data_IF_385115254377
#
_entry.id   IF_385115254377
#
_cell.length_a   1.000
_cell.length_b   1.000
_cell.length_c   1.000
_cell.angle_alpha   90.00
_cell.angle_beta   90.00
_cell.angle_gamma   90.00
#
_symmetry.space_group_name_H-M   'P 1'
#
loop_
_entity.id
_entity.type
_entity.pdbx_description
1 polymer ?
#
# COMPACT_ATOMS: atom_id res chain seq x y z
N UNK A 1 19.85 -30.19 56.61
CA UNK A 1 19.66 -28.64 56.75
C UNK A 1 21.32 -28.11 55.99
N UNK A 2 21.50 -28.25 54.83
CA UNK A 2 22.22 -27.78 53.72
C UNK A 2 21.96 -27.06 52.43
N UNK A 3 21.79 -26.05 52.75
CA UNK A 3 21.22 -24.91 51.02
C UNK A 3 22.88 -24.50 50.14
N UNK A 4 21.93 -25.04 48.80
CA UNK A 4 22.91 -25.07 47.77
C UNK A 4 22.89 -23.13 47.87
N UNK A 5 24.23 -22.63 47.60
CA UNK A 5 24.43 -21.23 46.82
C UNK A 5 25.09 -21.20 45.44
N UNK A 6 23.70 -21.32 44.67
CA UNK A 6 24.66 -20.85 43.52
C UNK A 6 24.66 -19.70 42.76
N UNK A 7 26.04 -19.29 42.33
CA UNK A 7 26.02 -17.95 41.93
C UNK A 7 25.25 -17.97 40.75
N UNK A 8 24.88 -16.71 40.49
CA UNK A 8 24.60 -15.54 39.35
C UNK A 8 25.06 -14.41 39.21
N UNK A 9 25.84 -13.64 38.47
CA UNK A 9 25.91 -12.47 38.34
C UNK A 9 25.77 -11.26 38.13
N UNK A 10 25.71 -10.65 39.58
CA UNK A 10 24.97 -9.34 39.11
C UNK A 10 26.40 -8.32 38.80
N UNK A 11 26.00 -8.09 37.31
CA UNK A 11 26.79 -7.00 36.25
C UNK A 11 25.81 -6.77 35.69
N UNK A 12 24.72 -5.60 36.47
CA UNK A 12 24.19 -4.58 35.45
C UNK A 12 23.51 -3.49 36.93
N UNK A 13 24.57 -3.19 37.04
CA UNK A 13 24.20 -1.76 37.86
C UNK A 13 24.86 -0.16 36.71
N UNK A 14 24.37 0.08 35.86
CA UNK A 14 24.76 1.26 35.29
C UNK A 14 24.00 1.81 34.22
N UNK A 15 23.10 1.12 33.91
CA UNK A 15 22.47 2.19 32.86
C UNK A 15 20.85 1.92 32.81
N UNK A 16 20.48 3.15 34.38
CA UNK A 16 19.50 3.96 33.81
C UNK A 16 20.09 5.48 33.17
N UNK A 17 19.19 5.93 32.50
CA UNK A 17 19.49 7.66 32.22
C UNK A 17 20.24 7.98 30.66
N UNK A 18 19.25 7.45 29.58
CA UNK A 18 19.41 8.67 28.22
C UNK A 18 18.40 8.39 27.31
N UNK A 19 17.18 9.01 27.90
CA UNK A 19 16.63 9.92 26.84
C UNK A 19 17.38 11.31 26.95
N UNK A 20 18.05 11.44 25.94
CA UNK A 20 18.98 12.80 25.50
C UNK A 20 18.32 12.94 23.81
N UNK A 21 18.33 13.99 23.04
CA UNK A 21 18.67 14.07 22.13
C UNK A 21 19.92 14.53 22.19
N UNK A 22 21.19 13.95 21.48
CA UNK A 22 22.09 14.11 22.05
C UNK A 22 22.83 15.10 21.98
N UNK A 23 22.77 16.34 23.19
CA UNK A 23 23.75 17.27 23.28
C UNK A 23 24.91 16.97 23.20
N UNK A 24 25.54 18.53 22.44
CA UNK A 24 26.62 18.70 22.42
C UNK A 24 27.43 18.23 23.51
N UNK A 25 28.68 17.11 23.80
CA UNK A 25 29.16 17.41 24.84
C UNK A 25 31.00 17.86 24.39
N UNK A 26 31.52 17.96 23.43
CA UNK A 26 32.33 18.34 23.17
C UNK A 26 32.61 19.77 22.69
N UNK A 27 33.93 20.86 22.61
CA UNK A 27 34.29 22.09 22.11
C UNK A 27 34.25 21.32 20.70
N UNK A 28 34.15 22.42 19.46
CA UNK A 28 34.48 22.37 17.93
C UNK A 28 34.91 23.58 17.80
N UNK A 29 36.23 23.50 16.92
CA UNK A 29 36.69 24.94 16.33
C UNK A 29 36.97 24.58 15.27
N UNK A 30 37.17 26.01 13.97
CA UNK A 30 37.95 25.71 12.76
C UNK A 30 38.64 24.52 12.21
N UNK A 31 38.99 24.32 11.09
CA UNK A 31 40.38 23.18 11.07
C UNK A 31 39.30 22.07 11.04
N UNK A 32 38.25 21.25 11.78
CA UNK A 32 37.94 20.38 11.53
C UNK A 32 37.18 19.59 10.27
N UNK A 33 37.38 18.76 9.83
CA UNK A 33 37.01 18.48 8.59
C UNK A 33 36.38 17.01 8.86
N UNK A 34 35.02 16.89 7.96
CA UNK A 34 34.42 15.83 8.08
C UNK A 34 33.93 15.13 9.20
N UNK A 35 33.17 15.70 9.93
CA UNK A 35 32.88 15.85 11.72
C UNK A 35 31.61 15.95 11.69
N UNK A 36 30.99 14.62 12.41
CA UNK A 36 30.17 14.24 12.50
C UNK A 36 29.14 15.86 14.21
N UNK A 37 29.77 15.88 14.61
CA UNK A 37 29.43 16.72 15.46
C UNK A 37 29.50 18.56 14.53
N UNK A 38 30.28 18.63 14.16
CA UNK A 38 30.04 19.84 12.79
C UNK A 38 28.98 19.49 11.68
N UNK A 39 28.61 18.13 11.33
CA UNK A 39 27.19 18.43 10.32
C UNK A 39 25.71 18.51 11.67
N UNK A 40 26.14 17.82 12.66
CA UNK A 40 24.81 18.39 13.64
C UNK A 40 25.07 19.77 13.96
N UNK A 41 26.49 20.11 14.33
CA UNK A 41 26.17 21.65 14.42
C UNK A 41 25.69 23.02 13.35
N UNK A 42 25.93 22.35 12.26
CA UNK A 42 25.49 23.20 10.58
C UNK A 42 24.13 22.87 10.69
N UNK A 43 23.44 21.79 10.69
CA UNK A 43 21.79 21.39 11.10
C UNK A 43 21.52 22.33 11.90
N UNK A 44 21.84 22.78 12.83
CA UNK A 44 21.29 23.33 14.04
C UNK A 44 21.36 24.68 14.16
N UNK A 45 22.24 25.33 13.19
CA UNK A 45 22.55 26.29 13.07
C UNK A 45 21.69 26.83 11.85
N UNK A 46 21.27 25.67 10.77
CA UNK A 46 20.64 25.86 9.64
C UNK A 46 19.00 26.21 9.85
N UNK A 47 18.56 25.34 11.30
CA UNK A 47 17.35 25.33 11.28
C UNK A 47 17.03 26.85 12.56
N UNK A 48 17.59 26.96 12.98
CA UNK A 48 17.90 28.80 13.83
C UNK A 48 17.97 29.96 12.74
N UNK A 49 18.35 29.34 11.09
CA UNK A 49 18.44 30.28 10.49
C UNK A 49 19.71 31.33 10.50
N UNK A 50 20.75 30.70 11.19
CA UNK A 50 22.36 31.21 10.90
C UNK A 50 22.99 30.42 9.76
N UNK A 51 23.03 29.38 9.58
CA UNK A 51 23.88 28.89 8.08
C UNK A 51 23.03 28.52 6.80
N UNK A 52 23.35 29.30 6.06
CA UNK A 52 22.83 29.43 4.39
C UNK A 52 23.68 28.46 3.87
N UNK A 53 24.60 27.92 4.14
CA UNK A 53 25.25 26.81 3.04
C UNK A 53 24.15 25.50 2.59
N UNK A 54 24.03 24.80 1.55
CA UNK A 54 23.64 24.19 1.17
C UNK A 54 22.99 23.05 1.51
N UNK A 55 24.31 22.76 1.88
CA UNK A 55 24.71 21.22 2.51
C UNK A 55 26.02 21.47 3.97
N UNK A 56 25.01 20.10 4.55
CA UNK A 56 26.04 20.26 6.32
C UNK A 56 27.37 19.64 5.89
N UNK A 57 28.03 19.78 5.33
CA UNK A 57 29.64 18.89 4.98
C UNK A 57 30.26 18.37 6.15
N UNK A 58 29.95 18.69 7.35
CA UNK A 58 30.97 18.40 8.74
C UNK A 58 32.58 18.79 8.48
N UNK A 59 32.44 20.42 7.96
CA UNK A 59 33.57 20.87 7.89
C UNK A 59 33.54 21.99 8.54
N UNK A 60 34.23 22.59 9.22
CA UNK A 60 34.24 23.75 10.36
C UNK A 60 35.39 24.67 9.65
N UNK A 61 35.28 25.47 8.51
CA UNK A 61 35.93 26.84 7.84
C UNK A 61 35.07 27.86 8.26
N UNK A 62 35.78 28.66 7.21
CA UNK A 62 35.01 30.12 6.65
C UNK A 62 33.48 30.30 7.24
N UNK A 63 32.79 29.31 6.43
CA UNK A 63 31.07 29.37 6.27
C UNK A 63 30.55 29.19 7.76
N UNK A 64 30.99 27.73 8.89
CA UNK A 64 30.93 27.44 9.53
C UNK A 64 30.98 28.13 11.16
N UNK A 65 32.13 28.74 10.75
CA UNK A 65 32.57 29.47 11.56
C UNK A 65 31.74 31.31 11.63
N UNK A 66 31.11 31.50 10.62
CA UNK A 66 30.82 32.89 10.42
C UNK A 66 29.66 32.41 10.40
N UNK A 67 28.96 31.58 10.78
CA UNK A 67 27.60 31.21 10.90
C UNK A 67 27.36 31.20 13.01
N UNK A 68 28.44 30.34 13.27
CA UNK A 68 28.84 30.38 14.67
C UNK A 68 28.94 31.86 15.09
N UNK A 69 29.76 32.49 15.07
CA UNK A 69 29.72 34.09 15.17
C UNK A 69 28.42 34.61 15.43
N UNK A 70 27.45 34.63 13.97
CA UNK A 70 26.11 35.30 13.91
C UNK A 70 25.38 34.68 14.86
N UNK A 71 25.25 33.32 15.62
CA UNK A 71 24.54 32.66 16.52
C UNK A 71 25.32 33.20 17.70
N UNK A 72 26.18 33.46 17.97
CA UNK A 72 26.73 33.93 19.04
C UNK A 72 26.76 35.32 19.40
N UNK A 73 26.29 36.01 18.42
CA UNK A 73 25.97 37.78 18.65
C UNK A 73 24.55 37.90 18.89
N UNK A 74 23.32 37.03 18.17
CA UNK A 74 22.50 36.80 18.86
C UNK A 74 22.20 36.16 19.75
N UNK A 75 22.36 35.67 20.71
CA UNK A 75 22.44 35.28 21.38
C UNK A 75 22.90 35.72 22.80
N UNK A 76 23.68 36.70 22.64
CA UNK A 76 24.71 37.45 23.68
C UNK A 76 25.88 37.06 24.13
N UNK A 77 26.17 35.84 23.32
CA UNK A 77 27.58 35.08 23.46
C UNK A 77 28.76 35.90 23.55
N UNK A 78 29.68 36.25 24.67
CA UNK A 78 31.02 36.63 24.51
C UNK A 78 31.92 35.72 25.25
N UNK A 79 33.37 35.76 24.18
CA UNK A 79 33.61 36.39 22.58
C UNK A 79 32.94 35.24 22.01
N UNK A 80 32.22 37.01 20.98
CA UNK A 80 31.85 35.98 19.87
C UNK A 80 32.90 35.92 18.41
N UNK A 81 33.03 34.83 18.60
CA UNK A 81 34.42 34.71 18.17
C UNK A 81 34.43 33.48 16.65
N UNK A 82 33.20 32.70 16.68
CA UNK A 82 33.10 31.71 15.71
C UNK A 82 33.76 30.48 16.42
N UNK A 83 34.07 30.94 17.47
CA UNK A 83 34.44 28.91 17.81
C UNK A 83 33.40 28.23 19.19
N UNK A 84 32.82 27.30 18.86
CA UNK A 84 31.71 26.51 19.25
C UNK A 84 32.52 25.98 20.91
N UNK A 85 32.72 26.68 21.84
CA UNK A 85 33.32 26.65 23.33
C UNK A 85 32.34 26.23 23.86
N UNK A 86 32.41 26.00 25.31
CA UNK A 86 31.55 25.97 26.46
C UNK A 86 30.36 26.79 26.86
N UNK A 87 30.80 27.54 26.27
CA UNK A 87 29.00 28.83 26.11
C UNK A 87 28.26 28.70 25.37
N UNK A 88 28.84 28.43 24.30
CA UNK A 88 28.19 28.25 23.00
C UNK A 88 27.22 27.18 22.84
N UNK A 89 27.69 26.11 23.17
CA UNK A 89 27.28 24.64 23.47
C UNK A 89 26.06 24.28 24.46
N UNK A 90 26.43 25.13 25.98
CA UNK A 90 25.50 25.58 27.08
C UNK A 90 24.56 26.14 26.19
N UNK A 91 24.14 26.95 25.08
CA UNK A 91 23.15 27.97 25.34
C UNK A 91 22.63 27.03 23.95
N UNK A 92 23.54 26.27 22.95
CA UNK A 92 22.81 25.33 22.21
C UNK A 92 22.08 24.27 22.30
N UNK A 93 22.67 23.66 23.70
CA UNK A 93 22.35 22.03 24.54
C UNK A 93 20.67 22.84 24.71
N UNK A 94 20.41 24.15 25.45
CA UNK A 94 19.86 24.26 25.91
C UNK A 94 18.01 25.13 25.01
N UNK A 95 18.73 25.40 23.72
CA UNK A 95 17.82 25.48 22.91
C UNK A 95 17.29 24.25 22.63
N UNK A 96 18.17 23.03 22.12
CA UNK A 96 17.79 21.48 21.82
C UNK A 96 17.14 20.90 22.61
N UNK A 97 16.97 21.72 24.37
CA UNK A 97 16.27 20.89 25.06
C UNK A 97 15.38 21.63 25.40
N UNK A 98 14.18 22.83 24.61
CA UNK A 98 13.48 23.66 24.72
C UNK A 98 12.85 23.48 23.57
N UNK A 99 13.18 22.91 22.36
CA UNK A 99 12.20 22.53 21.46
C UNK A 99 11.89 20.93 21.85
N UNK A 100 10.21 21.19 22.09
CA UNK A 100 8.97 20.17 21.40
C UNK A 100 9.37 19.61 20.47
N UNK A 101 8.94 17.87 20.51
CA UNK A 101 9.32 17.38 19.23
C UNK A 101 8.22 18.06 17.97
N UNK A 102 9.13 18.26 17.13
CA UNK A 102 8.34 19.19 16.27
C UNK A 102 8.63 17.23 14.96
N UNK A 103 7.27 17.35 14.56
CA UNK A 103 7.23 15.86 13.34
C UNK A 103 8.41 15.94 11.69
N UNK A 104 8.98 17.24 11.95
CA UNK A 104 9.95 17.32 10.99
C UNK A 104 10.94 16.38 10.82
N UNK A 105 11.91 16.25 12.25
CA UNK A 105 12.57 15.07 12.40
C UNK A 105 12.78 14.01 11.40
N UNK A 106 11.66 13.05 11.72
CA UNK A 106 11.09 11.55 10.93
C UNK A 106 11.29 11.73 9.91
N UNK A 107 11.35 12.05 9.27
CA UNK A 107 11.92 11.98 7.53
C UNK A 107 13.00 12.21 7.46
N UNK A 108 13.87 12.81 7.73
CA UNK A 108 15.71 12.47 7.38
C UNK A 108 16.36 11.37 8.08
N UNK A 109 15.92 10.87 8.70
CA UNK A 109 16.37 9.36 9.15
C UNK A 109 16.08 8.27 8.41
N UNK A 110 14.82 8.12 7.65
CA UNK A 110 14.26 7.44 6.94
C UNK A 110 14.79 7.20 5.34
N UNK A 111 15.22 5.96 5.16
CA UNK A 111 15.45 5.78 3.55
C UNK A 111 14.50 6.12 2.69
N UNK A 112 14.51 6.55 1.68
CA UNK A 112 13.04 6.84 0.75
C UNK A 112 13.42 6.31 -1.06
N UNK A 113 14.68 6.31 -0.61
CA UNK A 113 15.23 5.28 -2.23
C UNK A 113 15.68 4.14 -1.33
N UNK A 114 16.12 3.45 -3.44
CA UNK A 114 16.77 2.05 -3.35
C UNK A 114 18.31 2.62 -3.02
N UNK A 115 19.15 1.49 -2.65
CA UNK A 115 20.47 1.65 -2.44
C UNK A 115 21.20 0.95 -3.14
N UNK A 116 22.00 0.65 -4.12
CA UNK A 116 22.87 -0.21 -5.05
C UNK A 116 24.24 -0.31 -5.39
N UNK A 117 24.56 -1.61 -5.30
CA UNK A 117 25.90 -2.11 -5.89
C UNK A 117 26.49 -0.69 -6.91
N UNK A 118 27.54 0.11 -6.45
CA UNK A 118 28.29 0.69 -7.47
C UNK A 118 28.00 2.52 -7.13
N UNK A 119 27.75 2.59 -6.03
CA UNK A 119 27.16 4.03 -6.13
C UNK A 119 28.58 4.34 -4.77
N UNK A 120 29.01 6.19 -5.01
CA UNK A 120 30.23 6.34 -4.59
C UNK A 120 29.82 7.62 -3.80
N UNK A 121 30.50 8.07 -2.52
CA UNK A 121 29.86 9.43 -2.08
C UNK A 121 28.89 9.58 -1.74
N UNK A 122 28.09 8.53 -1.48
CA UNK A 122 26.40 8.90 -1.43
C UNK A 122 25.81 9.17 -0.10
N UNK A 123 25.72 10.20 0.65
CA UNK A 123 25.39 10.83 1.70
C UNK A 123 24.56 9.37 2.37
N UNK A 124 22.89 9.12 1.49
CA UNK A 124 22.45 7.76 2.57
C UNK A 124 22.75 6.22 2.48
N UNK A 125 24.15 6.25 1.66
CA UNK A 125 24.92 4.97 2.04
C UNK A 125 25.58 5.05 2.86
N UNK A 126 26.26 6.44 3.44
CA UNK A 126 26.72 6.91 4.68
C UNK A 126 25.59 6.29 5.52
N UNK A 127 24.57 6.75 5.48
CA UNK A 127 23.69 6.79 6.49
C UNK A 127 23.37 5.05 7.10
N UNK A 128 23.42 4.74 5.57
CA UNK A 128 22.83 2.88 5.57
C UNK A 128 24.20 2.56 6.71
N UNK A 129 25.49 2.73 6.12
CA UNK A 129 26.58 1.79 6.97
C UNK A 129 26.63 2.17 8.49
N UNK A 130 26.41 3.55 8.92
CA UNK A 130 26.57 3.73 10.12
C UNK A 130 25.22 2.84 10.88
N UNK A 131 23.79 3.06 10.01
CA UNK A 131 22.83 2.85 10.66
C UNK A 131 23.30 0.73 11.03
N UNK A 132 23.59 0.28 9.88
CA UNK A 132 24.14 -1.17 9.89
C UNK A 132 25.15 -1.32 10.53
N UNK A 133 26.93 -0.67 10.57
CA UNK A 133 27.23 -0.58 12.22
C UNK A 133 26.67 -0.72 13.14
N UNK A 134 26.05 0.39 13.61
CA UNK A 134 24.78 0.47 15.09
C UNK A 134 24.35 -1.07 15.66
N UNK A 135 23.79 -1.48 14.46
CA UNK A 135 22.92 -2.92 14.41
C UNK A 135 24.00 -4.10 14.36
N UNK A 136 25.03 -4.48 14.12
CA UNK A 136 26.40 -4.88 14.14
C UNK A 136 26.27 -5.81 12.72
N UNK A 137 26.16 -5.10 11.98
CA UNK A 137 26.10 -5.63 11.00
C UNK A 137 27.41 -5.44 9.84
N UNK A 138 27.46 -4.31 10.00
CA UNK A 138 28.79 -3.64 8.88
C UNK A 138 29.78 -3.27 10.34
N UNK A 139 31.37 -3.98 9.99
CA UNK A 139 32.34 -4.34 10.57
C UNK A 139 33.47 -2.89 10.46
N UNK A 140 33.20 -2.31 9.04
CA UNK A 140 34.45 -1.65 8.56
C UNK A 140 34.32 -0.49 9.54
N UNK A 141 34.93 -0.11 10.15
CA UNK A 141 35.36 1.17 11.17
C UNK A 141 34.53 2.55 10.62
N UNK A 142 34.78 2.92 8.93
CA UNK A 142 34.84 4.40 8.28
C UNK A 142 33.28 3.99 7.39
N UNK A 143 32.40 4.43 7.46
CA UNK A 143 31.14 5.06 6.41
C UNK A 143 31.23 5.60 5.02
N UNK A 144 32.32 5.41 4.31
CA UNK A 144 32.96 5.81 3.23
C UNK A 144 31.82 6.71 2.16
N UNK A 145 30.10 5.84 2.40
CA UNK A 145 29.51 6.35 1.17
C UNK A 145 29.36 5.43 -0.15
N UNK A 146 30.06 4.40 0.41
CA UNK A 146 30.46 3.46 -1.19
C UNK A 146 30.16 2.47 -0.80
N UNK A 147 28.82 2.29 -2.27
CA UNK A 147 28.64 0.81 -2.13
C UNK A 147 28.98 -0.20 -2.64
N UNK A 148 29.92 -0.76 -2.21
CA UNK A 148 30.22 -1.98 -3.01
C UNK A 148 29.86 -3.21 -2.12
N UNK A 149 31.47 -4.38 -2.40
CA UNK A 149 31.22 -5.77 -1.31
C UNK A 149 30.76 -5.48 0.03
N UNK A 150 31.48 -4.86 0.77
CA UNK A 150 31.78 -4.71 1.97
C UNK A 150 30.00 -4.51 2.32
N UNK A 151 29.71 -3.19 1.85
CA UNK A 151 28.05 -2.80 2.13
C UNK A 151 27.09 -3.65 1.94
N UNK A 152 27.24 -4.03 0.32
CA UNK A 152 26.42 -5.29 0.45
C UNK A 152 26.46 -6.26 1.04
N UNK A 153 28.31 -6.75 1.27
CA UNK A 153 27.70 -8.01 2.52
C UNK A 153 27.42 -7.91 3.85
N UNK A 154 27.39 -6.61 4.29
CA UNK A 154 26.35 -6.32 5.25
C UNK A 154 24.64 -5.97 5.52
N UNK A 155 24.48 -5.86 3.97
CA UNK A 155 23.30 -5.73 4.13
C UNK A 155 22.55 -7.05 3.42
N UNK A 156 23.42 -8.06 3.23
CA UNK A 156 23.04 -9.49 3.25
C UNK A 156 22.90 -9.93 4.60
N UNK A 157 23.66 -9.67 5.31
CA UNK A 157 23.87 -10.21 6.76
C UNK A 157 22.59 -9.53 7.40
N UNK A 158 22.28 -8.40 6.93
CA UNK A 158 20.99 -7.68 7.49
C UNK A 158 19.75 -8.44 6.88
N UNK A 159 19.45 -8.59 5.88
CA UNK A 159 18.21 -9.57 5.50
C UNK A 159 18.56 -11.11 5.43
N UNK A 160 19.28 -11.12 5.82
CA UNK A 160 19.28 -12.92 6.77
C UNK A 160 19.17 -12.61 7.75
N UNK A 161 19.59 -11.90 8.55
CA UNK A 161 18.71 -11.52 10.02
C UNK A 161 17.30 -11.19 10.10
N UNK A 162 17.01 -10.16 9.16
CA UNK A 162 15.49 -9.96 8.65
C UNK A 162 14.61 -11.32 8.18
N UNK A 163 15.54 -12.21 7.77
CA UNK A 163 14.46 -13.14 6.76
C UNK A 163 14.14 -13.23 5.63
N UNK A 164 14.57 -12.23 4.93
CA UNK A 164 14.68 -11.30 3.62
C UNK A 164 15.28 -12.43 2.57
N UNK A 165 14.00 -12.26 1.51
CA UNK A 165 14.36 -13.88 0.41
C UNK A 165 14.83 -13.22 -0.74
N UNK A 166 15.40 -12.84 -1.86
CA UNK A 166 17.05 -13.07 -1.89
C UNK A 166 17.57 -12.36 -0.76
N UNK A 167 18.62 -12.97 0.33
CA UNK A 167 19.44 -12.18 0.56
C UNK A 167 20.56 -11.57 -0.19
N UNK A 168 20.52 -11.01 -1.34
CA UNK A 168 21.32 -10.56 -2.19
C UNK A 168 21.96 -9.55 -2.31
N UNK A 169 22.18 -9.09 -1.14
CA UNK A 169 23.04 -7.24 -0.89
C UNK A 169 22.37 -6.39 -1.24
N UNK A 170 20.98 -6.09 -2.18
CA UNK A 170 20.20 -4.94 -2.39
C UNK A 170 19.69 -4.47 -1.58
N UNK A 171 20.18 -3.10 -1.30
CA UNK A 171 19.03 -2.09 -0.26
C UNK A 171 18.01 -1.73 -1.28
N UNK A 172 16.88 -2.59 -1.85
CA UNK A 172 15.77 -1.64 -2.52
C UNK A 172 14.49 -1.98 -1.24
N UNK A 173 13.34 -1.50 -1.86
CA UNK A 173 12.03 -1.43 -1.04
C UNK A 173 11.75 -2.11 0.32
N UNK A 174 12.03 -3.63 -0.45
CA UNK A 174 11.76 -4.49 1.08
C UNK A 174 12.75 -4.17 1.99
N UNK A 175 14.10 -4.60 1.51
CA UNK A 175 14.98 -4.32 2.72
C UNK A 175 14.85 -2.76 3.38
N UNK A 176 14.63 -1.80 2.46
CA UNK A 176 14.66 -0.52 3.36
C UNK A 176 13.20 -0.18 4.38
N UNK A 177 11.83 -0.66 3.48
CA UNK A 177 11.62 -0.81 4.30
C UNK A 177 11.86 -1.73 6.33
N UNK A 178 12.32 -2.74 5.98
CA UNK A 178 12.70 -3.47 7.30
C UNK A 178 13.65 -2.27 7.78
N UNK A 179 14.69 -1.88 7.42
CA UNK A 179 15.35 -1.30 8.16
C UNK A 179 14.62 0.13 8.46
N UNK A 180 13.43 0.88 7.89
CA UNK A 180 13.29 2.04 8.40
C UNK A 180 12.37 1.72 9.48
N UNK A 181 11.47 0.31 9.53
CA UNK A 181 10.63 -0.59 10.42
C UNK A 181 11.60 0.11 11.82
N UNK A 182 13.26 -0.86 11.63
CA UNK A 182 14.14 -0.58 12.50
C UNK A 182 14.60 0.13 13.07
N UNK A 183 14.57 1.41 12.76
CA UNK A 183 14.93 2.73 12.71
C UNK A 183 13.53 2.93 13.75
N UNK A 184 12.26 3.25 13.54
CA UNK A 184 11.16 3.58 14.19
C UNK A 184 10.96 2.71 15.38
N UNK A 185 11.58 1.37 15.45
CA UNK A 185 11.19 1.07 16.71
C UNK A 185 12.83 0.51 17.80
N UNK A 186 13.59 1.44 17.17
CA UNK A 186 14.38 1.08 17.71
C UNK A 186 14.50 2.53 19.13
N UNK A 187 13.55 3.48 18.73
CA UNK A 187 13.44 4.86 19.98
C UNK A 187 12.50 4.07 20.85
N UNK A 188 12.08 3.33 20.96
CA UNK A 188 11.20 2.39 22.02
C UNK A 188 11.40 1.53 23.24
N UNK A 189 12.07 1.59 24.00
CA UNK A 189 12.64 0.64 25.30
C UNK A 189 11.19 0.27 25.83
N UNK A 190 11.64 -1.33 25.92
CA UNK A 190 11.24 -2.44 26.05
C UNK A 190 10.28 -3.13 27.16
N UNK A 191 8.77 -3.08 27.23
CA UNK A 191 8.41 -4.15 27.83
C UNK A 191 8.27 -5.87 27.06
N UNK A 192 8.32 -6.80 28.52
CA UNK A 192 8.37 -7.95 28.06
C UNK A 192 6.99 -8.98 27.43
N UNK A 193 7.30 -9.54 26.40
CA UNK A 193 6.30 -10.78 25.91
C UNK A 193 6.92 -11.24 24.78
N UNK A 194 8.20 -12.47 25.08
CA UNK A 194 7.96 -13.31 24.09
C UNK A 194 7.21 -14.43 24.23
N UNK A 195 6.12 -14.66 23.15
CA UNK A 195 5.33 -15.27 22.76
C UNK A 195 5.44 -15.48 20.97
N UNK A 196 5.32 -16.33 20.45
CA UNK A 196 5.39 -15.87 18.83
C UNK A 196 3.75 -15.16 18.74
N UNK A 197 3.63 -14.61 17.25
CA UNK A 197 2.17 -13.90 16.72
C UNK A 197 1.70 -13.02 17.24
N UNK A 198 1.01 -11.86 16.57
CA UNK A 198 1.23 -11.90 14.60
C UNK A 198 1.59 -10.62 13.97
N UNK A 199 1.75 -10.46 12.87
CA UNK A 199 1.42 -9.15 11.67
C UNK A 199 1.62 -8.17 12.52
N UNK A 200 2.12 -6.69 12.35
CA UNK A 200 1.68 -5.47 13.37
C UNK A 200 0.28 -5.25 13.04
N UNK A 201 -0.44 -4.80 14.40
CA UNK A 201 -1.81 -3.80 14.36
C UNK A 201 -1.76 -2.91 13.38
N UNK A 202 -1.70 -2.83 12.35
CA UNK A 202 -2.30 -1.89 10.97
C UNK A 202 -3.75 -1.94 12.32
N UNK A 203 -3.90 -0.37 12.66
CA UNK A 203 -4.99 0.60 12.90
C UNK A 203 -6.07 0.07 11.92
N UNK A 204 -7.11 -1.00 12.96
CA UNK A 204 -7.83 -1.98 12.38
C UNK A 204 -9.07 -0.89 12.16
N UNK A 205 -9.45 -1.39 10.76
CA UNK A 205 -10.38 -0.40 10.16
C UNK A 205 -11.84 -0.67 10.68
N UNK A 206 -13.00 0.20 11.15
CA UNK A 206 -14.11 0.12 11.65
C UNK A 206 -14.60 -0.77 10.86
N UNK A 207 -14.29 -1.69 9.74
CA UNK A 207 -14.72 -2.29 8.61
C UNK A 207 -14.29 -3.49 8.71
N UNK A 208 -13.81 -4.36 9.61
CA UNK A 208 -12.89 -5.45 10.08
C UNK A 208 -13.36 -6.51 9.76
N UNK A 209 -13.75 -7.72 9.40
CA UNK A 209 -14.71 -8.86 9.73
C UNK A 209 -16.15 -8.55 9.13
N UNK A 210 -16.17 -6.96 8.75
CA UNK A 210 -17.29 -6.67 7.84
C UNK A 210 -17.24 -6.66 6.01
N UNK A 211 -16.05 -6.29 5.99
CA UNK A 211 -15.54 -6.70 4.42
C UNK A 211 -14.65 -7.65 4.74
N UNK A 212 -14.66 -8.51 4.03
CA UNK A 212 -13.94 -9.79 4.17
C UNK A 212 -13.39 -10.33 2.51
N UNK A 213 -12.17 -10.75 2.40
CA UNK A 213 -11.77 -11.59 1.33
C UNK A 213 -11.94 -12.41 1.24
N UNK A 214 -12.94 -13.04 0.06
CA UNK A 214 -14.13 -14.66 0.50
C UNK A 214 -13.11 -14.87 0.02
N UNK A 215 -12.20 -15.28 -1.40
CA UNK A 215 -11.50 -15.84 -2.42
C UNK A 215 -11.23 -15.23 -3.05
N UNK A 216 -9.73 -15.89 -3.34
CA UNK A 216 -8.80 -15.31 -4.34
C UNK A 216 -8.06 -16.23 -5.07
N UNK A 217 -7.55 -16.14 -6.53
CA UNK A 217 -6.73 -17.46 -7.02
C UNK A 217 -5.77 -16.42 -7.49
N UNK A 218 -4.28 -16.59 -7.28
CA UNK A 218 -3.11 -16.04 -8.34
C UNK A 218 -2.37 -16.73 -8.29
N UNK A 219 -2.36 -18.41 -8.26
CA UNK A 219 -1.14 -19.24 -8.40
C UNK A 219 -0.71 -19.45 -10.07
N UNK A 220 -1.24 -18.85 -10.99
CA UNK A 220 -0.86 -19.30 -12.08
C UNK A 220 -0.48 -17.83 -12.91
N UNK A 221 0.32 -18.59 -13.88
CA UNK A 221 0.71 -17.32 -14.36
C UNK A 221 0.16 -16.37 -15.35
N UNK A 222 -1.23 -16.82 -15.96
CA UNK A 222 -2.10 -16.42 -16.75
C UNK A 222 -2.85 -15.14 -15.98
N UNK A 223 -2.99 -14.23 -16.21
CA UNK A 223 -3.44 -12.73 -15.39
C UNK A 223 -4.98 -13.18 -15.61
N UNK A 224 -5.64 -13.57 -16.58
CA UNK A 224 -6.91 -13.55 -16.92
C UNK A 224 -7.36 -14.92 -16.13
N UNK A 225 -6.85 -15.31 -15.34
CA UNK A 225 -7.60 -16.43 -14.50
C UNK A 225 -6.89 -16.29 -12.91
N UNK A 226 -6.33 -14.87 -12.42
CA UNK A 226 -5.74 -14.37 -11.33
C UNK A 226 -7.72 -13.14 -11.02
N UNK A 227 -7.34 -13.64 -9.66
CA UNK A 227 -9.20 -12.64 -9.34
C UNK A 227 -8.73 -12.72 -7.43
N UNK A 228 -9.71 -11.87 -7.14
CA UNK A 228 -9.83 -11.30 -5.66
C UNK A 228 -11.62 -10.97 -5.84
N UNK A 229 -11.91 -11.51 -4.54
CA UNK A 229 -13.35 -11.41 -4.17
C UNK A 229 -13.66 -10.80 -3.16
N UNK A 230 -13.98 -9.95 -2.68
CA UNK A 230 -14.18 -9.48 -1.64
C UNK A 230 -15.99 -9.55 -1.07
N UNK A 231 -16.33 -9.58 -0.07
CA UNK A 231 -17.70 -9.55 0.47
C UNK A 231 -17.96 -9.24 1.62
N UNK A 232 -19.11 -8.45 1.68
CA UNK A 232 -19.84 -7.88 2.57
C UNK A 232 -20.98 -8.78 3.59
N UNK A 233 -19.65 -8.92 4.60
CA UNK A 233 -20.33 -9.73 5.69
C UNK A 233 -21.37 -9.13 6.59
N UNK A 234 -21.72 -8.02 6.62
CA UNK A 234 -22.42 -7.11 7.95
C UNK A 234 -24.05 -7.52 7.28
N UNK A 235 -24.39 -7.56 8.32
CA UNK A 235 -26.23 -8.27 8.18
C UNK A 235 -27.74 -7.20 7.79
N UNK A 236 -26.75 -6.16 7.63
CA UNK A 236 -27.64 -5.45 7.67
C UNK A 236 -27.06 -3.60 7.06
N UNK A 237 -26.06 -3.90 7.16
CA UNK A 237 -25.14 -2.43 6.83
C UNK A 237 -24.74 -2.77 5.44
N UNK A 238 -24.80 -1.49 4.27
CA UNK A 238 -24.46 -1.30 3.22
C UNK A 238 -23.04 -0.67 3.28
N UNK A 239 -21.83 -1.28 2.47
CA UNK A 239 -20.42 -0.53 2.63
C UNK A 239 -19.77 0.04 1.56
N UNK A 240 -19.93 1.40 1.64
CA UNK A 240 -18.69 2.13 0.37
C UNK A 240 -17.63 1.39 0.60
N UNK A 241 -17.30 1.05 -0.79
CA UNK A 241 -15.94 0.16 -0.82
C UNK A 241 -14.98 0.85 -2.42
N UNK A 242 -15.33 1.65 -2.81
CA UNK A 242 -14.91 2.67 -4.02
C UNK A 242 -13.64 3.24 -3.28
N UNK A 243 -12.73 3.64 -3.14
CA UNK A 243 -11.04 3.99 -3.13
C UNK A 243 -10.38 3.53 -1.83
N UNK A 244 -11.22 2.32 -1.73
CA UNK A 244 -10.45 1.62 -0.97
C UNK A 244 -9.32 0.74 -2.02
N UNK A 245 -8.55 -0.29 -1.03
CA UNK A 245 -7.57 -0.93 -2.32
C UNK A 245 -6.90 -2.28 -1.82
N UNK A 246 -6.51 -2.83 -2.36
CA UNK A 246 -5.63 -4.33 -2.06
C UNK A 246 -4.30 -4.16 -2.54
N UNK A 247 -3.21 -4.81 -1.36
CA UNK A 247 -1.90 -4.80 -1.54
C UNK A 247 -1.58 -5.76 -1.35
N UNK A 248 -0.15 -6.16 -2.22
CA UNK A 248 -0.02 -7.48 -2.64
C UNK A 248 1.78 -7.88 -2.06
N UNK A 249 1.88 -8.75 -1.74
CA UNK A 249 3.07 -8.88 -1.54
C UNK A 249 4.83 -8.78 -2.51
N UNK A 250 4.10 -7.93 -3.51
CA UNK A 250 5.14 -7.71 -4.60
C UNK A 250 4.87 -5.83 -4.56
N UNK A 251 4.32 -5.42 -3.34
CA UNK A 251 4.27 -4.23 -3.22
C UNK A 251 3.27 -3.15 -4.21
N UNK A 252 2.42 -4.35 -5.17
CA UNK A 252 1.38 -3.69 -5.80
C UNK A 252 0.24 -2.99 -5.07
N UNK A 253 -0.35 -1.78 -5.49
CA UNK A 253 -1.65 -1.32 -4.75
C UNK A 253 -2.56 -1.08 -5.70
N UNK A 254 -3.74 -1.99 -5.76
CA UNK A 254 -4.76 -1.77 -6.74
C UNK A 254 -6.25 -1.16 -5.94
N UNK A 255 -6.14 0.19 -6.19
CA UNK A 255 -7.86 1.12 -5.90
C UNK A 255 -8.91 0.30 -6.74
N UNK A 256 -10.12 0.24 -5.86
CA UNK A 256 -11.11 0.10 -6.39
C UNK A 256 -11.87 0.74 -7.04
N UNK A 257 -12.06 1.22 -8.15
CA UNK A 257 -12.80 1.92 -8.80
C UNK A 257 -14.19 2.30 -8.68
N UNK A 258 -14.85 3.30 -9.53
CA UNK A 258 -15.75 3.20 -9.57
C UNK A 258 -16.29 2.54 -11.22
N UNK A 259 -17.79 1.92 -11.36
CA UNK A 259 -18.15 1.38 -12.20
C UNK A 259 -19.81 1.86 -12.58
N UNK A 260 -20.02 1.16 -13.88
CA UNK A 260 -21.57 1.49 -14.78
C UNK A 260 -22.51 0.46 -13.62
N UNK A 261 -23.47 1.25 -13.01
CA UNK A 261 -24.85 0.35 -12.60
C UNK A 261 -25.85 -0.14 -13.65
N UNK A 262 -25.62 0.70 -14.95
CA UNK A 262 -26.18 -0.05 -16.02
C UNK A 262 -25.21 0.12 -17.31
N UNK A 263 -23.91 -1.06 -17.67
CA UNK A 263 -23.41 -0.99 -18.75
C UNK A 263 -23.95 -0.99 -20.35
N UNK A 264 -23.21 -0.60 -20.92
CA UNK A 264 -23.43 -0.54 -22.55
C UNK A 264 -24.61 0.43 -22.87
N UNK A 265 -24.99 1.23 -21.94
CA UNK A 265 -26.20 2.27 -22.58
C UNK A 265 -24.78 3.37 -22.91
N UNK A 266 -25.43 4.65 -23.59
CA UNK A 266 -24.52 5.58 -24.03
C UNK A 266 -25.35 6.41 -23.08
N UNK A 267 -24.27 7.08 -22.46
CA UNK A 267 -23.92 8.22 -21.21
C UNK A 267 -24.59 7.39 -19.57
N UNK A 268 -23.86 6.11 -19.88
CA UNK A 268 -24.19 5.62 -18.48
C UNK A 268 -23.14 6.39 -17.32
N UNK A 269 -23.48 7.03 -16.21
CA UNK A 269 -22.18 7.42 -15.37
C UNK A 269 -21.74 6.31 -14.73
N UNK A 270 -20.27 6.89 -14.25
CA UNK A 270 -19.84 5.68 -12.86
C UNK A 270 -19.94 5.97 -11.88
N UNK A 271 -20.69 5.32 -11.09
CA UNK A 271 -21.17 5.24 -9.76
C UNK A 271 -19.90 4.40 -8.87
N UNK A 272 -19.86 5.00 -7.39
CA UNK A 272 -18.94 4.02 -6.50
C UNK A 272 -19.65 2.86 -5.94
N UNK A 273 -18.89 1.93 -5.84
CA UNK A 273 -19.37 0.43 -5.68
C UNK A 273 -19.89 0.60 -3.96
N UNK A 274 -21.35 0.17 -3.50
CA UNK A 274 -21.60 0.03 -2.13
C UNK A 274 -22.13 -1.39 -2.22
N UNK A 275 -21.21 -1.98 -1.73
CA UNK A 275 -21.62 -3.66 -0.88
C UNK A 275 -22.70 -3.37 -0.19
N UNK A 276 -24.24 -3.83 -0.32
CA UNK A 276 -24.75 -4.12 0.66
C UNK A 276 -24.93 -5.67 1.07
N UNK A 277 -25.31 -5.72 2.20
CA UNK A 277 -25.55 -7.10 3.24
C UNK A 277 -25.59 -8.57 1.73
N UNK A 278 -24.67 -9.20 2.48
CA UNK A 278 -23.80 -10.22 1.20
C UNK A 278 -23.42 -10.20 -0.13
N UNK A 279 -23.63 -8.32 -0.22
CA UNK A 279 -22.98 -8.22 -1.67
C UNK A 279 -21.38 -8.28 -1.76
N UNK A 280 -20.93 -8.61 -3.20
CA UNK A 280 -19.60 -9.20 -3.24
C UNK A 280 -19.27 -8.12 -4.66
N UNK A 281 -17.98 -8.15 -4.54
CA UNK A 281 -17.16 -7.67 -5.72
C UNK A 281 -15.87 -8.27 -6.21
N UNK A 282 -15.83 -8.74 -7.48
CA UNK A 282 -14.83 -9.66 -7.83
C UNK A 282 -13.78 -8.45 -8.82
N UNK A 283 -12.80 -8.70 -8.56
CA UNK A 283 -11.89 -8.19 -9.22
C UNK A 283 -10.83 -9.25 -10.00
N UNK A 284 -10.86 -8.87 -11.32
CA UNK A 284 -9.81 -9.91 -11.88
C UNK A 284 -8.57 -9.01 -12.59
N UNK A 285 -7.25 -9.61 -12.75
CA UNK A 285 -6.03 -9.18 -13.27
C UNK A 285 -6.32 -8.78 -14.72
N UNK A 286 -6.53 -9.91 -15.23
CA UNK A 286 -6.20 -9.85 -16.86
C UNK A 286 -7.51 -8.68 -17.32
N UNK A 287 -7.27 -8.83 -18.84
CA UNK A 287 -8.33 -8.03 -19.56
C UNK A 287 -9.41 -8.67 -20.23
N UNK A 288 -10.55 -7.92 -20.44
CA UNK A 288 -12.02 -7.69 -20.42
C UNK A 288 -12.14 -6.81 -21.45
N UNK A 289 -12.14 -6.69 -23.09
CA UNK A 289 -11.99 -6.03 -24.24
C UNK A 289 -13.54 -5.34 -23.78
N UNK A 290 -14.57 -5.70 -23.41
CA UNK A 290 -16.17 -5.11 -23.65
C UNK A 290 -16.66 -5.21 -22.28
N UNK A 291 -17.16 -4.28 -21.38
CA UNK A 291 -17.45 -3.95 -20.30
C UNK A 291 -16.60 -4.21 -18.93
N UNK A 292 -15.55 -3.68 -19.19
CA UNK A 292 -13.72 -3.76 -17.96
C UNK A 292 -14.59 -3.59 -16.68
N UNK A 293 -15.81 -3.16 -15.93
CA UNK A 293 -16.44 -2.68 -15.08
C UNK A 293 -17.67 -2.51 -15.19
N UNK A 294 -18.97 -2.51 -14.08
CA UNK A 294 -19.77 -3.02 -13.97
C UNK A 294 -20.85 -3.59 -12.95
N UNK A 295 -21.89 -2.75 -12.12
CA UNK A 295 -22.89 -3.95 -11.41
C UNK A 295 -23.48 -4.33 -12.30
N UNK A 296 -23.73 -6.12 -11.72
CA UNK A 296 -24.43 -7.35 -12.66
C UNK A 296 -26.06 -6.66 -12.60
N UNK A 297 -26.70 -6.90 -13.30
CA UNK A 297 -28.03 -6.89 -13.16
C UNK A 297 -29.01 -8.03 -13.71
N UNK A 298 -30.16 -8.39 -14.16
CA UNK A 298 -30.75 -9.35 -14.40
C UNK A 298 -30.87 -9.51 -15.78
N UNK A 299 -30.08 -8.89 -16.58
CA UNK A 299 -30.14 -8.38 -17.89
C UNK A 299 -28.86 -8.67 -18.39
N UNK A 300 -27.38 -8.40 -17.81
CA UNK A 300 -26.10 -8.91 -18.53
C UNK A 300 -25.62 -10.04 -18.53
N UNK A 301 -26.50 -11.07 -18.40
CA UNK A 301 -26.17 -12.33 -19.19
C UNK A 301 -25.95 -12.25 -20.24
N UNK A 302 -26.99 -11.32 -21.02
CA UNK A 302 -26.98 -10.98 -22.50
C UNK A 302 -25.11 -10.42 -23.29
N UNK A 303 -24.80 -10.39 -22.26
CA UNK A 303 -23.35 -9.90 -22.68
C UNK A 303 -22.19 -11.17 -23.19
N UNK A 304 -22.73 -12.13 -22.61
CA UNK A 304 -22.14 -13.83 -22.80
C UNK A 304 -22.48 -13.81 -24.39
N UNK A 305 -23.11 -13.21 -24.76
CA UNK A 305 -23.40 -13.55 -27.22
C UNK A 305 -22.17 -12.27 -27.52
N UNK A 306 -21.97 -11.34 -26.82
CA UNK A 306 -21.08 -10.80 -27.65
C UNK A 306 -19.65 -10.51 -27.20
N UNK A 307 -19.23 -11.11 -25.82
CA UNK A 307 -17.92 -11.51 -25.30
C UNK A 307 -18.07 -13.03 -24.33
N UNK A 308 -16.83 -13.33 -24.29
CA UNK A 308 -16.66 -14.44 -23.21
C UNK A 308 -16.21 -13.45 -21.95
N UNK A 309 -16.65 -13.88 -21.26
CA UNK A 309 -16.36 -13.53 -19.57
C UNK A 309 -15.64 -14.60 -18.74
N UNK A 310 -14.01 -14.28 -18.11
CA UNK A 310 -13.25 -14.34 -17.51
C UNK A 310 -13.40 -13.69 -16.33
N UNK A 311 -13.02 -14.05 -14.96
CA UNK A 311 -14.50 -14.87 -14.57
C UNK A 311 -15.87 -14.52 -15.22
N UNK A 312 -16.19 -16.20 -15.16
CA UNK A 312 -17.74 -16.14 -16.18
C UNK A 312 -18.85 -15.34 -15.26
N UNK A 313 -19.64 -14.77 -16.11
CA UNK A 313 -20.89 -14.01 -15.47
C UNK A 313 -22.19 -15.01 -15.38
N UNK A 314 -23.15 -14.18 -14.45
CA UNK A 314 -24.70 -14.89 -14.83
C UNK A 314 -24.88 -14.96 -16.34
N UNK A 315 -25.48 -16.45 -16.27
CA UNK A 315 -26.70 -16.67 -17.47
C UNK A 315 -27.99 -16.74 -17.28
N UNK A 316 -28.59 -16.02 -16.33
CA UNK A 316 -29.79 -15.74 -16.28
C UNK A 316 -30.32 -14.81 -16.61
N UNK A 317 -31.25 -14.70 -17.37
CA UNK A 317 -32.13 -13.45 -17.75
C UNK A 317 -33.73 -14.01 -17.58
N UNK A 318 -34.46 -12.49 -17.00
CA UNK A 318 -36.22 -12.90 -17.58
C UNK A 318 -36.51 -13.71 -18.54
N UNK A 319 -37.27 -14.13 -18.29
CA UNK A 319 -37.76 -14.72 -19.44
C UNK A 319 -39.33 -14.32 -20.13
N UNK A 320 -39.77 -13.95 -21.59
CA UNK A 320 -41.29 -13.54 -21.81
C UNK A 320 -42.29 -14.17 -21.21
N UNK A 321 -43.27 -13.71 -20.16
CA UNK A 321 -44.46 -14.29 -20.09
C UNK A 321 -45.61 -14.27 -21.04
N UNK A 322 -45.51 -15.23 -21.89
CA UNK A 322 -45.79 -15.66 -23.20
C UNK A 322 -47.75 -15.56 -23.17
N UNK A 323 -47.93 -15.38 -21.71
CA UNK A 323 -49.34 -15.08 -21.61
C UNK A 323 -49.59 -13.71 -21.70
N UNK A 324 -49.16 -12.80 -21.67
CA UNK A 324 -48.79 -11.31 -21.87
C UNK A 324 -48.75 -11.05 -23.55
N UNK A 325 -48.92 -11.75 -24.22
CA UNK A 325 -48.47 -12.02 -25.23
C UNK A 325 -49.52 -11.81 -26.37
N UNK A 326 -50.71 -12.02 -26.22
CA UNK A 326 -52.10 -12.56 -27.18
C UNK A 326 -52.27 -12.32 -28.29
N UNK A 327 -50.97 -11.12 -28.69
CA UNK A 327 -50.86 -10.28 -30.19
C UNK A 327 -49.94 -11.02 -31.01
N UNK A 328 -49.26 -12.00 -30.40
CA UNK A 328 -48.47 -13.02 -31.30
C UNK A 328 -49.23 -13.99 -31.71
N UNK A 329 -48.64 -14.62 -32.93
CA UNK A 329 -49.50 -16.04 -33.35
C UNK A 329 -48.75 -17.03 -32.50
N UNK A 330 -49.67 -18.00 -32.06
CA UNK A 330 -48.91 -19.75 -31.66
C UNK A 330 -47.52 -19.75 -32.07
N UNK A 331 -47.10 -19.63 -33.44
CA UNK A 331 -45.85 -20.08 -34.03
C UNK A 331 -44.80 -19.52 -33.26
N UNK A 332 -44.93 -18.66 -32.75
CA UNK A 332 -44.01 -17.73 -32.27
C UNK A 332 -44.11 -17.77 -31.02
N UNK A 333 -44.93 -17.71 -30.10
CA UNK A 333 -45.74 -18.23 -28.63
C UNK A 333 -44.66 -19.24 -28.23
N UNK A 334 -45.01 -20.24 -29.53
CA UNK A 334 -44.01 -21.74 -29.07
C UNK A 334 -42.36 -21.69 -29.48
N UNK A 335 -42.21 -20.43 -30.17
CA UNK A 335 -40.52 -20.60 -30.63
C UNK A 335 -39.99 -19.49 -29.01
N UNK A 336 -40.97 -18.80 -28.38
CA UNK A 336 -39.78 -17.65 -27.69
C UNK A 336 -40.05 -18.85 -26.09
N UNK A 337 -41.00 -19.63 -26.14
CA UNK A 337 -40.46 -20.78 -24.88
C UNK A 337 -39.04 -21.57 -25.11
N UNK A 338 -38.84 -21.60 -26.28
CA UNK A 338 -37.82 -22.33 -26.43
C UNK A 338 -36.30 -22.17 -26.50
N UNK A 339 -36.43 -20.48 -27.03
CA UNK A 339 -35.54 -19.63 -26.60
C UNK A 339 -34.37 -19.54 -25.04
N UNK A 340 -33.23 -19.83 -24.85
CA UNK A 340 -32.48 -20.54 -23.98
C UNK A 340 -32.58 -18.55 -23.22
N UNK A 341 -32.18 -18.90 -21.60
CA UNK A 341 -32.15 -17.48 -21.10
C UNK A 341 -31.14 -16.80 -21.90
N UNK A 342 -30.90 -15.48 -21.85
CA UNK A 342 -30.00 -14.20 -22.36
C UNK A 342 -29.31 -14.37 -23.77
N UNK A 343 -30.53 -15.16 -24.60
CA UNK A 343 -29.99 -15.89 -25.87
C UNK A 343 -30.75 -14.23 -26.69
N UNK A 344 -29.60 -14.00 -27.75
CA UNK A 344 -30.00 -12.76 -28.87
C UNK A 344 -30.72 -13.76 -29.67
N UNK A 345 -31.33 -13.88 -30.45
CA UNK A 345 -31.72 -14.36 -31.73
C UNK A 345 -31.48 -14.13 -32.78
N UNK A 346 -31.02 -15.06 -33.86
CA UNK A 346 -30.22 -14.94 -35.43
C UNK A 346 -31.24 -14.56 -36.10
N UNK A 347 -30.37 -13.97 -37.31
CA UNK A 347 -30.90 -13.34 -38.24
C UNK A 347 -32.27 -14.44 -39.41
N UNK A 348 -31.92 -15.94 -39.07
CA UNK A 348 -32.54 -17.04 -39.62
C UNK A 348 -33.84 -17.28 -38.65
N UNK A 349 -33.68 -16.87 -37.62
CA UNK A 349 -34.47 -17.01 -36.32
C UNK A 349 -35.61 -15.82 -36.68
N UNK A 350 -35.02 -14.76 -37.02
CA UNK A 350 -35.99 -13.29 -36.99
C UNK A 350 -37.02 -13.53 -38.18
N UNK A 351 -36.59 -13.82 -39.26
CA UNK A 351 -37.09 -14.05 -41.20
C UNK A 351 -38.03 -15.31 -40.71
N UNK A 352 -38.05 -15.86 -39.70
CA UNK A 352 -38.93 -17.46 -40.06
C UNK A 352 -39.97 -17.42 -39.52
N UNK A 353 -40.30 -16.17 -38.54
CA UNK A 353 -41.57 -15.90 -38.21
C UNK A 353 -42.20 -14.84 -38.85
N UNK A 354 -43.12 -14.23 -37.88
CA UNK A 354 -44.50 -12.90 -38.17
C UNK A 354 -43.68 -11.88 -37.77
N UNK A 355 -43.83 -10.74 -38.88
CA UNK A 355 -43.74 -9.27 -38.21
C UNK A 355 -43.70 -8.73 -36.64
N UNK A 356 -44.90 -9.30 -36.24
CA UNK A 356 -44.80 -8.79 -34.78
C UNK A 356 -43.95 -9.57 -33.80
N UNK A 357 -43.97 -11.15 -34.18
CA UNK A 357 -42.73 -11.91 -33.18
C UNK A 357 -41.42 -11.58 -33.43
N UNK A 358 -40.91 -10.75 -35.00
CA UNK A 358 -39.38 -10.34 -35.14
C UNK A 358 -39.39 -8.93 -34.47
N UNK A 359 -40.39 -8.63 -34.61
CA UNK A 359 -40.36 -6.85 -33.74
C UNK A 359 -40.29 -6.81 -32.36
N UNK A 360 -41.37 -7.96 -31.97
CA UNK A 360 -40.97 -8.21 -30.37
C UNK A 360 -39.34 -8.61 -29.74
N UNK A 361 -39.37 -9.77 -30.31
CA UNK A 361 -37.49 -10.38 -30.80
C UNK A 361 -36.81 -9.28 -30.44
N UNK A 362 -36.91 -8.64 -31.07
CA UNK A 362 -35.64 -7.29 -31.72
C UNK A 362 -35.88 -6.40 -30.62
N UNK A 363 -36.95 -6.15 -30.37
CA UNK A 363 -37.46 -4.83 -29.29
C UNK A 363 -36.70 -5.16 -28.01
N UNK A 364 -36.86 -6.90 -27.67
CA UNK A 364 -37.48 -6.98 -26.45
C UNK A 364 -36.26 -8.44 -26.03
N UNK A 365 -35.57 -9.32 -26.50
CA UNK A 365 -34.23 -10.43 -26.08
C UNK A 365 -33.24 -9.79 -26.72
N UNK A 366 -33.17 -8.56 -25.82
CA UNK A 366 -31.55 -8.08 -26.20
C UNK A 366 -30.85 -7.18 -24.96
N UNK A 367 -29.56 -7.11 -24.33
CA UNK A 367 -29.32 -6.01 -23.03
C UNK A 367 -30.33 -5.34 -22.98
N UNK A 368 -30.52 -4.24 -24.50
CA UNK A 368 -30.96 -3.34 -24.20
C UNK A 368 -32.67 -3.19 -23.65
N UNK A 369 -33.31 -4.27 -24.82
CA UNK A 369 -34.29 -4.30 -24.07
C UNK A 369 -35.11 -5.17 -23.24
N UNK A 370 -34.59 -5.60 -22.30
CA UNK A 370 -34.52 -6.33 -21.10
C UNK A 370 -34.10 -5.01 -19.92
N UNK A 371 -33.41 -4.57 -20.50
CA UNK A 371 -33.39 -3.36 -19.43
C UNK A 371 -34.15 -2.06 -20.00
N UNK A 372 -35.08 -1.82 -20.79
CA UNK A 372 -36.13 -0.81 -20.72
C UNK A 372 -37.39 -1.45 -20.30
N UNK A 373 -37.57 -2.90 -20.43
CA UNK A 373 -38.72 -3.19 -19.97
C UNK A 373 -38.58 -3.59 -18.17
N UNK A 374 -37.18 -3.45 -17.99
CA UNK A 374 -37.11 -4.42 -15.88
C UNK A 374 -36.39 -3.17 -15.25
N UNK A 375 -35.64 -2.56 -16.02
CA UNK A 375 -35.19 -1.17 -15.05
C UNK A 375 -35.64 -0.80 -13.56
N UNK A 376 -37.00 -0.44 -13.70
CA UNK A 376 -37.49 -0.33 -12.70
C UNK A 376 -38.40 -1.31 -11.96
N UNK A 377 -37.78 -2.84 -12.12
CA UNK A 377 -38.19 -3.39 -11.23
C UNK A 377 -37.69 -3.97 -10.05
N UNK A 378 -37.72 -4.24 -8.36
CA UNK A 378 -37.56 -4.14 -6.92
C UNK A 378 -35.99 -4.61 -7.06
N UNK A 379 -35.69 -5.74 -7.68
CA UNK A 379 -34.78 -6.63 -7.87
C UNK A 379 -33.90 -6.57 -9.52
N UNK A 380 -33.95 -5.69 -9.95
CA UNK A 380 -33.13 -5.25 -11.06
C UNK A 380 -31.96 -5.36 -11.26
N UNK A 381 -31.26 -4.89 -10.15
CA UNK A 381 -29.64 -4.49 -9.67
C UNK A 381 -29.68 -5.86 -8.57
N UNK A 382 -28.30 -6.48 -9.10
CA UNK A 382 -27.79 -7.87 -8.50
C UNK A 382 -26.88 -7.29 -7.35
N UNK A 383 -26.42 -7.87 -6.29
CA UNK A 383 -25.48 -7.32 -5.43
C UNK A 383 -24.16 -8.11 -5.79
N UNK A 384 -23.76 -7.86 -7.04
CA UNK A 384 -22.53 -8.48 -7.39
C UNK A 384 -22.23 -7.25 -8.50
N UNK A 385 -20.24 -6.92 -7.94
CA UNK A 385 -19.90 -6.12 -8.96
C UNK A 385 -18.62 -6.86 -9.47
N UNK A 386 -18.31 -6.53 -10.96
CA UNK A 386 -17.43 -7.02 -11.80
C UNK A 386 -16.30 -6.18 -12.30
N UNK A 387 -15.13 -5.90 -11.88
CA UNK A 387 -13.93 -5.04 -12.32
C UNK A 387 -12.75 -6.27 -12.86
N UNK A 388 -12.31 -5.80 -13.88
CA UNK A 388 -11.31 -5.99 -14.79
C UNK A 388 -10.48 -5.28 -14.92
N UNK A 389 -9.38 -5.32 -14.36
CA UNK A 389 -7.71 -4.11 -14.76
C UNK A 389 -7.33 -4.21 -15.63
N UNK A 390 -7.80 -5.04 -16.92
CA UNK A 390 -6.53 -4.70 -17.91
C UNK A 390 -5.31 -5.17 -17.92
N UNK A 391 -4.90 -5.89 -17.27
CA UNK A 391 -3.40 -6.08 -16.85
C UNK A 391 -3.18 -7.31 -17.65
N UNK A 392 -1.77 -7.14 -18.41
CA UNK A 392 -0.97 -8.20 -19.06
C UNK A 392 -0.01 -9.03 -18.67
N UNK A 393 0.21 -8.68 -17.15
CA UNK A 393 1.52 -9.75 -16.48
C UNK A 393 0.54 -9.74 -15.30
N UNK A 394 0.81 -10.78 -14.44
CA UNK A 394 0.71 -11.57 -13.74
C UNK A 394 0.53 -10.62 -12.17
N UNK A 395 -0.47 -10.42 -11.34
CA UNK A 395 -0.57 -9.58 -9.93
C UNK A 395 -0.12 -10.12 -8.62
N UNK A 396 -0.43 -11.43 -9.03
CA UNK A 396 0.02 -12.17 -7.44
C UNK A 396 1.18 -12.88 -7.90
N UNK A 397 1.87 -13.46 -6.31
CA UNK A 397 2.97 -14.20 -6.48
C UNK A 397 2.22 -16.08 -6.58
N UNK A 398 2.59 -16.81 -7.84
CA UNK A 398 2.62 -18.11 -7.48
C UNK A 398 2.88 -19.17 -6.10
N UNK A 399 3.52 -18.60 -5.48
CA UNK A 399 3.69 -19.86 -4.34
C UNK A 399 3.51 -18.94 -3.50
N UNK A 400 4.01 -17.91 -2.70
CA UNK A 400 3.23 -17.34 -0.97
C UNK A 400 3.38 -15.82 -1.68
N UNK A 401 1.74 -16.10 -1.74
CA UNK A 401 0.93 -14.75 -1.63
C UNK A 401 0.27 -13.82 -0.23
N UNK A 402 0.47 -12.60 -0.01
CA UNK A 402 0.29 -11.86 1.02
C UNK A 402 -0.83 -11.42 0.05
N UNK A 403 -2.16 -10.55 0.43
CA UNK A 403 -3.49 -9.75 -0.44
C UNK A 403 -3.77 -9.35 1.30
N UNK A 404 -3.34 -7.91 0.74
CA UNK A 404 -4.14 -7.39 2.40
C UNK A 404 -5.41 -5.97 1.42
N UNK A 405 -6.47 -5.97 2.18
CA UNK A 405 -7.05 -5.08 1.98
C UNK A 405 -7.29 -3.80 2.87
N UNK A 406 -7.04 -2.82 2.37
CA UNK A 406 -7.25 -1.81 3.46
C UNK A 406 -8.15 -0.70 3.23
N UNK A 407 -9.32 -0.03 3.74
CA UNK A 407 -10.19 1.42 3.35
C UNK A 407 -9.38 2.04 2.92
N UNK A 408 -10.28 3.21 2.85
CA UNK A 408 -9.85 4.70 2.22
C UNK A 408 -8.82 5.14 2.51
N UNK A 409 -8.96 5.03 4.05
CA UNK A 409 -7.92 5.92 5.20
C UNK A 409 -6.59 5.13 5.05
N UNK A 410 -6.62 3.96 4.61
CA UNK A 410 -5.25 3.00 4.41
C UNK A 410 -5.11 1.99 5.93
N UNK A 411 -6.46 1.68 6.80
CA UNK A 411 -6.58 1.10 7.83
C UNK A 411 -7.07 -0.24 7.54
N UNK A 412 -6.12 -0.87 8.50
CA UNK A 412 -6.38 -2.35 8.41
C UNK A 412 -8.14 -3.50 7.87
N UNK A 413 -8.56 -3.78 7.02
CA UNK A 413 -9.97 -4.49 6.70
C UNK A 413 -9.54 -5.59 6.98
N UNK A 414 -8.87 -7.01 6.04
CA UNK A 414 -9.00 -7.60 6.02
C UNK A 414 -7.50 -8.53 5.22
N UNK A 415 -6.84 -9.99 5.39
CA UNK A 415 -5.88 -10.18 4.67
C UNK A 415 -6.03 -11.66 4.54
N UNK A 416 -5.39 -12.07 3.74
CA UNK A 416 -5.70 -13.90 2.66
C UNK A 416 -4.32 -14.28 2.20
N UNK A 417 -3.64 -14.99 2.87
CA UNK A 417 -2.21 -15.63 2.26
C UNK A 417 -2.60 -17.24 1.92
N UNK A 418 -1.55 -17.74 1.23
CA UNK A 418 -1.49 -19.04 0.64
C UNK A 418 0.08 -19.40 0.11
#
# INVERSE_FOLDING_TARGET
MMKKVSILAFVLTAIFALKAQAQFTRDLAPGLRNNLDVVRLQEFLRAEGFFAYPESTGNYFTVTEGAVLRFQLTHGITPANGVFNALTRKKTNTLLSAQKPSPELFETELFMRDLFFGLRNDSDVVRLQETLRARGHFSHPESTGNYFSLTGEAVRSYQAQKRIVPADGSFTALTRAYLNQDILTATDLPDESTLADPLPKTATSTFYKKITIASFSGRSTDPNSETVVIRNRSRDESILVTGWYIETSKGSRITIPQTYDIPGLLDSPLRPITLPPSGKLTIAAGKQEKYPTFRENICTGYFNEQTKFKPAISKKCPRPDTNELLYLDDKCLNNLKKIASCTIPTQSQFFAQSSDCSTYMIGHLTYAGCVRDHRNDKKFYLDSWRVWLGRDTELFRNTHEIITLRDSTGLFVDERKY
#
